data_IF_939252759924
#
_entry.id   IF_939252759924
#
_cell.length_a   1.000
_cell.length_b   1.000
_cell.length_c   1.000
_cell.angle_alpha   90.00
_cell.angle_beta   90.00
_cell.angle_gamma   90.00
#
_symmetry.space_group_name_H-M   'P 1'
#
loop_
_entity.id
_entity.type
_entity.pdbx_description
1 polymer ?
#
# COMPACT_ATOMS: atom_id res chain seq x y z
N UNK A 1 -9.52 13.20 -10.97
CA UNK A 1 -8.79 12.61 -10.78
C UNK A 1 -8.38 12.97 -8.78
N UNK A 2 -8.96 11.44 -8.12
CA UNK A 2 -8.53 11.17 -6.81
C UNK A 2 -7.35 12.60 -6.56
N UNK A 3 -6.56 12.41 -6.56
CA UNK A 3 -5.10 13.27 -6.66
C UNK A 3 -5.37 15.03 -6.69
N UNK A 4 -5.72 14.59 -7.77
CA UNK A 4 -6.10 16.47 -8.09
C UNK A 4 -7.22 16.89 -7.04
N UNK A 5 -8.37 16.02 -6.51
CA UNK A 5 -9.45 16.22 -5.43
C UNK A 5 -8.12 16.36 -4.05
N UNK A 6 -7.93 16.13 -4.21
CA UNK A 6 -6.84 16.53 -2.71
C UNK A 6 -6.20 17.82 -2.95
N UNK A 7 -5.82 17.71 -3.92
CA UNK A 7 -4.37 18.79 -3.77
C UNK A 7 -5.18 20.19 -4.12
N UNK A 8 -7.09 20.25 -4.95
CA UNK A 8 -7.95 21.36 -4.90
C UNK A 8 -8.47 21.69 -3.66
N UNK A 9 -8.91 20.88 -2.90
CA UNK A 9 -9.30 20.91 -1.70
C UNK A 9 -8.60 21.63 -0.58
N UNK A 10 -8.68 22.73 0.15
CA UNK A 10 -7.16 23.51 1.10
C UNK A 10 -7.57 22.28 2.65
N UNK A 11 -8.43 22.08 2.85
CA UNK A 11 -8.57 21.07 3.89
C UNK A 11 -7.60 19.96 4.05
N UNK A 12 -7.02 19.48 2.82
CA UNK A 12 -6.84 18.09 2.69
C UNK A 12 -5.41 18.49 1.73
N UNK A 13 -4.87 19.42 1.20
CA UNK A 13 -3.75 19.62 0.32
C UNK A 13 -2.86 19.78 1.40
N UNK A 14 -1.49 19.44 1.02
CA UNK A 14 -0.70 19.08 2.37
C UNK A 14 -0.97 18.42 3.66
N UNK A 15 -1.96 18.35 3.80
CA UNK A 15 -2.58 17.47 5.65
C UNK A 15 -2.62 16.01 4.58
N UNK A 16 -2.89 15.44 3.57
CA UNK A 16 -3.69 13.79 2.84
C UNK A 16 -2.33 13.52 3.08
N UNK A 17 -2.16 11.90 3.19
CA UNK A 17 -1.17 11.03 2.74
C UNK A 17 -2.24 9.72 2.50
N UNK A 18 -1.66 9.44 0.84
CA UNK A 18 -2.72 8.30 0.19
C UNK A 18 -1.57 7.10 0.06
N UNK A 19 -2.25 6.11 0.10
CA UNK A 19 -1.59 4.54 0.24
C UNK A 19 -2.11 4.24 -0.76
N UNK A 20 -1.63 3.73 -1.67
CA UNK A 20 -2.69 2.95 -2.89
C UNK A 20 -1.79 1.61 -3.23
N UNK A 21 -2.41 0.74 -2.77
CA UNK A 21 -2.26 -0.42 -3.07
C UNK A 21 -3.09 -1.85 -3.66
N UNK A 22 -2.82 -2.44 -4.32
CA UNK A 22 -3.72 -3.72 -4.75
C UNK A 22 -4.01 -4.47 -3.69
N UNK A 23 -5.34 -4.98 -3.54
CA UNK A 23 -5.40 -6.41 -2.05
C UNK A 23 -4.71 -7.56 -2.60
N UNK A 24 -4.48 -7.78 -4.00
CA UNK A 24 -3.46 -9.39 -4.52
C UNK A 24 -3.33 -9.32 -5.89
N UNK A 25 -2.37 -10.02 -6.05
CA UNK A 25 -1.95 -10.10 -7.31
C UNK A 25 -2.45 -11.27 -7.59
N UNK A 26 -2.06 -11.52 -9.63
CA UNK A 26 -2.82 -12.77 -9.92
C UNK A 26 -2.24 -13.50 -10.72
N UNK A 27 -2.50 -14.63 -11.42
CA UNK A 27 -1.77 -16.13 -11.39
C UNK A 27 -1.00 -15.42 -12.65
N UNK A 28 0.48 -16.00 -12.73
CA UNK A 28 1.45 -16.18 -13.54
C UNK A 28 1.15 -16.27 -14.77
N UNK A 29 0.87 -17.88 -14.71
CA UNK A 29 0.66 -18.51 -16.01
C UNK A 29 -0.92 -18.44 -16.96
N UNK A 30 -0.68 -17.65 -18.11
CA UNK A 30 -1.65 -17.06 -19.08
C UNK A 30 -2.41 -18.56 -19.36
N UNK A 31 -1.58 -19.78 -19.30
CA UNK A 31 -1.61 -21.14 -19.95
C UNK A 31 -2.62 -21.89 -18.95
N UNK A 32 -2.58 -21.57 -17.45
CA UNK A 32 -2.81 -22.46 -16.37
C UNK A 32 -4.26 -21.76 -15.96
N UNK A 33 -4.61 -20.48 -16.21
CA UNK A 33 -5.76 -19.78 -16.25
C UNK A 33 -6.61 -20.13 -17.38
N UNK A 34 -7.86 -20.39 -17.02
CA UNK A 34 -8.58 -20.80 -18.37
C UNK A 34 -9.15 -19.52 -19.02
N UNK A 35 -7.96 -18.81 -19.79
CA UNK A 35 -8.39 -17.44 -20.15
C UNK A 35 -8.70 -16.18 -19.45
N UNK A 36 -8.57 -16.45 -18.06
CA UNK A 36 -8.73 -15.46 -16.98
C UNK A 36 -7.40 -15.69 -15.59
N UNK A 37 -6.56 -14.71 -15.44
CA UNK A 37 -5.80 -13.95 -14.76
C UNK A 37 -6.57 -14.82 -13.46
N UNK A 38 -6.45 -15.88 -12.49
CA UNK A 38 -7.24 -16.03 -11.36
C UNK A 38 -6.15 -15.50 -10.14
N UNK A 39 -6.67 -15.94 -9.10
CA UNK A 39 -5.69 -15.53 -8.04
C UNK A 39 -5.48 -17.05 -6.88
N UNK A 40 -5.11 -18.17 -7.30
CA UNK A 40 -5.75 -19.13 -6.82
C UNK A 40 -4.24 -20.64 -6.72
N UNK A 41 -3.37 -19.96 -7.80
CA UNK A 41 -2.36 -20.49 -7.45
C UNK A 41 -1.40 -20.02 -5.98
N UNK A 42 -1.74 -18.85 -5.97
CA UNK A 42 -0.75 -18.68 -4.54
C UNK A 42 0.29 -18.74 -5.32
N UNK A 43 1.16 -18.42 -6.19
CA UNK A 43 2.55 -18.00 -6.58
C UNK A 43 3.10 -16.97 -6.39
N UNK A 44 4.03 -16.02 -6.51
CA UNK A 44 4.77 -15.20 -6.69
C UNK A 44 3.86 -14.14 -7.12
N UNK A 45 3.20 -14.25 -8.29
CA UNK A 45 2.79 -13.33 -8.79
C UNK A 45 1.37 -12.97 -8.59
N UNK A 46 0.72 -14.18 -7.07
CA UNK A 46 -0.51 -13.85 -7.08
C UNK A 46 -0.11 -13.46 -5.46
N UNK A 47 1.18 -12.89 -4.48
CA UNK A 47 1.51 -12.53 -3.81
C UNK A 47 2.18 -11.27 -3.56
N UNK A 48 2.95 -11.04 -4.37
CA UNK A 48 4.05 -9.83 -4.65
C UNK A 48 3.33 -9.14 -4.87
N UNK A 49 3.09 -7.76 -4.18
CA UNK A 49 1.96 -6.44 -4.37
C UNK A 49 3.17 -4.95 -4.49
N UNK A 50 2.81 -3.93 -4.90
CA UNK A 50 3.36 -3.05 -4.40
C UNK A 50 2.27 -1.97 -3.71
N UNK A 51 3.10 -0.80 -2.74
CA UNK A 51 2.55 0.02 -2.51
C UNK A 51 2.81 1.09 -2.79
N UNK A 52 1.90 2.38 -3.14
CA UNK A 52 2.44 3.59 -3.32
C UNK A 52 2.15 4.41 -1.80
N UNK A 53 3.12 5.20 -1.70
CA UNK A 53 2.85 6.07 -0.46
C UNK A 53 3.00 7.79 -1.10
N UNK A 54 2.25 8.56 -1.00
CA UNK A 54 2.47 9.93 -1.80
C UNK A 54 1.67 11.09 -0.52
N UNK A 55 1.87 12.18 -0.52
CA UNK A 55 1.00 13.36 0.24
C UNK A 55 1.92 13.89 1.22
N UNK A 56 1.18 14.45 2.31
CA UNK A 56 1.66 14.76 3.34
C UNK A 56 2.56 13.98 4.08
N UNK A 57 3.96 14.27 4.62
CA UNK A 57 4.89 13.26 5.54
C UNK A 57 5.26 12.04 4.69
N UNK A 58 5.14 12.18 3.66
CA UNK A 58 5.76 10.39 2.74
C UNK A 58 7.01 10.99 2.15
N UNK A 59 8.00 10.82 2.04
CA UNK A 59 9.22 10.75 1.32
C UNK A 59 9.18 10.40 0.03
N UNK A 60 10.17 11.26 -0.99
CA UNK A 60 10.03 10.59 -2.01
C UNK A 60 11.34 9.43 -2.15
N UNK A 61 10.90 8.20 -2.99
CA UNK A 61 12.63 7.08 -3.22
C UNK A 61 11.55 5.84 -3.60
N UNK A 62 12.28 5.09 -3.58
CA UNK A 62 12.19 3.26 -4.45
C UNK A 62 12.59 2.70 -3.33
N UNK A 63 11.84 1.83 -2.44
CA UNK A 63 11.78 0.79 -1.20
C UNK A 63 11.94 -0.71 -1.79
N UNK A 64 13.04 -1.07 -1.88
CA UNK A 64 13.32 -3.18 -2.87
C UNK A 64 13.42 -3.62 -1.05
N UNK A 65 12.27 -3.57 -0.21
CA UNK A 65 11.99 -4.80 0.45
C UNK A 65 11.10 -5.44 0.96
N UNK A 66 10.95 -6.70 1.41
CA UNK A 66 9.41 -7.32 1.93
C UNK A 66 9.12 -6.14 2.67
N UNK A 67 7.34 -6.15 2.59
CA UNK A 67 6.46 -5.35 3.66
C UNK A 67 5.26 -6.57 3.26
N UNK A 68 4.50 -6.31 4.32
CA UNK A 68 3.06 -7.27 4.30
C UNK A 68 1.98 -6.53 4.18
N UNK A 69 1.05 -6.81 3.80
CA UNK A 69 -0.42 -6.22 3.74
C UNK A 69 -0.86 -6.05 5.48
N UNK A 70 -0.72 -6.66 6.31
CA UNK A 70 -0.76 -6.57 7.72
C UNK A 70 -0.19 -5.07 8.23
N UNK A 71 0.92 -4.55 7.49
CA UNK A 71 1.84 -3.79 7.68
C UNK A 71 0.95 -2.46 7.62
N UNK A 72 -0.05 -2.35 6.42
CA UNK A 72 -0.76 -0.70 6.20
C UNK A 72 -1.36 -0.44 7.36
N UNK A 73 -2.25 -1.13 7.86
CA UNK A 73 -3.15 -0.47 8.92
C UNK A 73 -2.45 -0.10 10.22
N UNK A 74 -0.85 -0.64 10.78
CA UNK A 74 -0.30 -0.36 11.29
C UNK A 74 0.36 0.66 10.75
N UNK A 75 0.67 1.44 9.86
CA UNK A 75 1.41 2.55 8.99
C UNK A 75 0.37 3.58 9.09
N UNK A 76 -0.86 3.17 8.77
CA UNK A 76 -1.82 4.29 9.05
C UNK A 76 -2.30 4.80 10.73
N UNK A 77 -1.82 3.61 11.27
CA UNK A 77 -2.23 4.66 12.99
C UNK A 77 -1.35 5.03 13.63
N UNK A 78 0.23 5.14 12.67
CA UNK A 78 1.15 5.76 13.41
C UNK A 78 1.17 6.93 12.85
N UNK A 79 0.87 7.24 11.73
CA UNK A 79 0.78 8.27 11.04
C UNK A 79 -0.29 9.43 11.58
N UNK A 80 -1.80 8.64 12.11
CA UNK A 80 -1.98 9.66 12.92
C UNK A 80 -1.98 9.47 14.23
N UNK A 81 -1.04 8.93 14.71
CA UNK A 81 -0.53 8.77 16.44
C UNK A 81 -0.84 8.22 17.08
N UNK A 82 -1.81 7.04 16.49
CA UNK A 82 -2.28 6.01 17.15
C UNK A 82 -1.32 4.82 17.53
N UNK A 83 -1.44 4.63 18.68
CA UNK A 83 -0.57 3.62 19.10
C UNK A 83 -0.77 2.19 18.86
N UNK A 84 -0.18 1.46 17.73
CA UNK A 84 -0.72 0.24 16.86
C UNK A 84 -0.24 -1.08 17.86
N UNK A 85 -0.40 -0.59 19.28
CA UNK A 85 0.36 -2.07 20.12
C UNK A 85 -0.20 -3.15 19.99
N UNK A 86 -1.36 -3.45 19.85
CA UNK A 86 -2.17 -4.80 19.50
C UNK A 86 -2.16 -5.12 17.81
N UNK A 87 -1.58 -4.56 16.67
CA UNK A 87 -1.42 -4.40 15.37
C UNK A 87 -0.82 -5.98 14.91
N UNK A 88 -1.24 -6.98 14.13
CA UNK A 88 -0.11 -7.92 13.69
C UNK A 88 1.20 -7.65 13.09
N UNK A 89 0.84 -6.26 11.81
CA UNK A 89 1.60 -6.03 11.35
C UNK A 89 2.50 -4.79 12.01
N UNK A 90 3.77 -4.29 11.61
CA UNK A 90 4.45 -3.31 11.83
C UNK A 90 4.52 -1.77 11.10
N UNK A 91 4.54 -0.55 11.65
CA UNK A 91 4.63 0.48 10.94
C UNK A 91 5.57 0.56 9.53
N UNK A 92 5.67 0.50 8.46
CA UNK A 92 6.69 1.09 6.95
C UNK A 92 7.51 1.98 7.67
N UNK A 93 8.33 2.28 8.31
CA UNK A 93 9.32 2.98 8.58
C UNK A 93 9.71 4.10 7.69
N UNK A 94 9.49 3.56 6.46
CA UNK A 94 10.47 4.79 5.23
C UNK A 94 9.03 5.62 4.98
N UNK A 95 8.13 5.19 5.11
CA UNK A 95 6.73 6.08 5.01
C UNK A 95 6.84 7.43 6.04
N UNK A 96 7.36 7.02 7.07
CA UNK A 96 7.38 7.79 8.86
C UNK A 96 8.25 9.00 8.65
N UNK A 97 9.00 9.24 7.60
CA UNK A 97 10.65 10.16 7.82
C UNK A 97 10.05 11.82 7.37
#
# INVERSE_FOLDING_TARGET
MLWEEIQSNPNYKDKTTLLILPELGRDGDINAANGFLNHRSGDTSCRNMWVLAMGAGVPAGEIERPVFHVDLAATAGELLGIKAGEMTGRPMREILS
#
